data_IF_161341599452
#
_entry.id   IF_161341599452
#
_cell.length_a   1.000
_cell.length_b   1.000
_cell.length_c   1.000
_cell.angle_alpha   90.00
_cell.angle_beta   90.00
_cell.angle_gamma   90.00
#
_symmetry.space_group_name_H-M   'P 1'
#
loop_
_entity.id
_entity.type
_entity.pdbx_description
1 polymer ?
#
# COMPACT_ATOMS: atom_id res chain seq x y z
N UNK A 1 -22.32 19.74 2.05
CA UNK A 1 -22.58 18.58 2.38
C UNK A 1 -21.95 17.27 3.14
N UNK A 2 -21.84 16.71 4.26
CA UNK A 2 -20.74 16.03 4.95
C UNK A 2 -20.90 14.79 4.32
N UNK A 3 -19.81 14.79 3.18
CA UNK A 3 -19.57 13.19 2.91
C UNK A 3 -19.47 11.73 3.79
N UNK A 4 -20.39 11.49 2.79
CA UNK A 4 -21.28 9.91 3.93
C UNK A 4 -19.72 9.04 3.76
N UNK A 5 -18.40 8.76 4.60
CA UNK A 5 -18.17 7.57 4.52
C UNK A 5 -18.58 6.64 5.27
N UNK A 6 -18.80 5.58 4.30
CA UNK A 6 -19.54 3.80 4.69
C UNK A 6 -18.09 3.28 5.39
N UNK A 7 -18.38 3.34 6.71
CA UNK A 7 -17.28 2.17 7.77
C UNK A 7 -17.91 0.98 8.36
N UNK A 8 -16.36 0.13 7.85
CA UNK A 8 -16.63 -0.99 8.25
C UNK A 8 -15.85 -1.61 9.40
N UNK A 9 -16.88 -2.10 10.50
CA UNK A 9 -15.69 -2.61 11.45
C UNK A 9 -14.64 -4.23 11.25
N UNK A 10 -15.72 -5.12 10.81
CA UNK A 10 -15.16 -6.24 11.28
C UNK A 10 -15.71 -7.21 9.45
N UNK A 11 -14.76 -8.46 9.98
CA UNK A 11 -14.82 -8.99 8.83
C UNK A 11 -16.12 -9.59 7.89
N UNK A 12 -17.12 -9.86 9.06
CA UNK A 12 -19.02 -10.20 8.62
C UNK A 12 -19.83 -8.66 7.94
N UNK A 13 -19.11 -7.43 8.67
CA UNK A 13 -19.57 -6.45 8.00
C UNK A 13 -18.67 -6.30 6.25
N UNK A 14 -17.81 -6.54 6.03
CA UNK A 14 -17.09 -6.28 4.84
C UNK A 14 -17.88 -7.27 3.34
N UNK A 15 -18.23 -8.72 4.41
CA UNK A 15 -18.87 -9.67 3.60
C UNK A 15 -20.06 -8.71 3.22
N UNK A 16 -20.76 -8.02 4.05
CA UNK A 16 -22.28 -8.17 4.39
C UNK A 16 -22.51 -6.72 2.78
N UNK A 17 -21.42 -6.12 2.97
CA UNK A 17 -21.38 -4.79 2.18
C UNK A 17 -20.80 -5.86 0.64
N UNK A 18 -20.94 -6.58 0.33
CA UNK A 18 -20.27 -7.25 -1.06
C UNK A 18 -21.59 -8.20 -1.38
N UNK A 19 -22.50 -8.47 -0.48
CA UNK A 19 -23.69 -9.41 -0.23
C UNK A 19 -23.52 -10.69 -0.29
N UNK A 20 -22.23 -11.30 0.27
CA UNK A 20 -21.79 -12.52 0.02
C UNK A 20 -21.93 -13.14 1.98
N UNK A 21 -22.19 -14.57 1.77
CA UNK A 21 -22.44 -15.46 3.07
C UNK A 21 -21.56 -14.69 4.19
N UNK A 22 -21.72 -15.44 5.65
CA UNK A 22 -20.99 -14.98 6.47
C UNK A 22 -19.81 -16.15 6.30
N UNK A 23 -19.00 -14.92 6.91
CA UNK A 23 -17.89 -15.50 7.56
C UNK A 23 -17.56 -17.32 7.91
N UNK A 24 -16.03 -17.52 7.60
CA UNK A 24 -16.34 -18.93 8.02
C UNK A 24 -15.16 -18.66 9.16
N UNK A 25 -14.98 -17.39 9.35
CA UNK A 25 -13.49 -16.98 10.49
C UNK A 25 -13.85 -15.57 10.34
N UNK A 26 -13.57 -15.12 12.28
CA UNK A 26 -14.23 -14.13 12.73
C UNK A 26 -13.23 -13.19 12.58
N UNK A 27 -11.68 -12.48 11.78
CA UNK A 27 -10.77 -12.26 11.76
C UNK A 27 -9.91 -12.00 10.12
N UNK A 28 -10.19 -13.06 9.53
CA UNK A 28 -9.76 -12.89 8.16
C UNK A 28 -10.65 -13.89 7.11
N UNK A 29 -10.70 -13.22 5.97
CA UNK A 29 -11.52 -13.57 4.67
C UNK A 29 -10.52 -13.28 3.67
N UNK A 30 -10.55 -14.12 2.55
CA UNK A 30 -10.26 -14.05 1.21
C UNK A 30 -11.52 -13.76 0.60
N UNK A 31 -11.53 -12.83 -0.70
CA UNK A 31 -12.78 -12.27 -1.48
C UNK A 31 -12.32 -12.80 -2.60
N UNK A 32 -13.23 -13.48 -3.57
CA UNK A 32 -12.77 -13.87 -4.76
C UNK A 32 -13.71 -12.23 -5.79
N UNK A 33 -12.26 -11.93 -6.56
CA UNK A 33 -13.06 -10.47 -7.31
C UNK A 33 -14.10 -10.82 -8.24
N UNK A 34 -13.57 -11.87 -9.00
CA UNK A 34 -14.79 -12.42 -9.86
C UNK A 34 -16.53 -12.40 -9.34
N UNK A 35 -16.30 -12.92 -7.94
CA UNK A 35 -17.90 -12.75 -7.66
C UNK A 35 -18.24 -11.63 -7.04
N UNK A 36 -17.46 -10.40 -7.06
CA UNK A 36 -17.92 -9.08 -6.83
C UNK A 36 -18.77 -8.26 -7.92
N UNK A 37 -19.27 -7.77 -7.27
CA UNK A 37 -19.67 -6.57 -8.55
C UNK A 37 -20.60 -5.39 -7.62
N UNK A 38 -20.42 -4.44 -8.18
CA UNK A 38 -20.73 -2.79 -7.60
C UNK A 38 -21.18 -2.61 -8.65
N UNK A 39 -22.43 -1.24 -8.67
CA UNK A 39 -23.47 -0.34 -10.44
C UNK A 39 -21.97 0.74 -9.42
N UNK A 40 -23.07 1.79 -10.79
CA UNK A 40 -23.05 3.07 -10.71
C UNK A 40 -22.96 3.90 -9.85
N UNK A 41 -24.00 3.47 -8.56
CA UNK A 41 -24.59 3.82 -7.22
C UNK A 41 -23.80 3.75 -6.27
N UNK A 42 -22.23 3.41 -6.54
CA UNK A 42 -21.64 2.95 -5.51
C UNK A 42 -20.02 3.80 -5.88
N UNK A 43 -20.11 4.67 -7.27
CA UNK A 43 -19.18 5.19 -7.90
C UNK A 43 -19.28 6.57 -6.94
N UNK A 44 -18.05 7.20 -6.40
CA UNK A 44 -17.41 8.24 -5.57
C UNK A 44 -17.90 7.97 -4.29
N UNK A 45 -18.66 6.67 -4.25
CA UNK A 45 -18.65 6.82 -2.40
C UNK A 45 -17.53 6.01 -1.82
N UNK A 46 -17.04 6.78 -0.57
CA UNK A 46 -16.07 6.49 0.13
C UNK A 46 -16.24 5.45 1.13
N UNK A 47 -15.11 4.66 1.45
CA UNK A 47 -15.21 3.35 2.70
C UNK A 47 -13.88 3.72 3.35
N UNK A 48 -14.01 3.09 4.41
CA UNK A 48 -13.02 3.05 5.11
C UNK A 48 -13.65 1.91 6.18
N UNK A 49 -12.41 1.05 6.70
CA UNK A 49 -12.32 -0.80 7.35
C UNK A 49 -11.10 -0.12 8.14
N UNK A 50 -11.61 -1.07 9.73
CA UNK A 50 -11.15 -1.40 10.64
C UNK A 50 -9.71 -2.47 10.02
N UNK A 51 -9.98 -2.79 8.98
CA UNK A 51 -8.96 -4.15 8.84
C UNK A 51 -7.73 -3.75 7.56
N UNK A 52 -6.85 -4.42 7.46
CA UNK A 52 -5.80 -4.22 6.64
C UNK A 52 -6.25 -4.99 5.91
N UNK A 53 -6.50 -4.96 4.08
CA UNK A 53 -6.63 -5.30 2.88
C UNK A 53 -5.12 -5.61 2.22
N UNK A 54 -5.12 -6.07 1.30
CA UNK A 54 -4.14 -6.80 0.51
C UNK A 54 -5.40 -7.21 -0.67
N UNK A 55 -4.84 -6.65 -2.08
CA UNK A 55 -5.75 -6.85 -3.19
C UNK A 55 -4.72 -7.19 -4.44
N UNK A 56 -5.13 -8.39 -4.84
CA UNK A 56 -4.13 -8.91 -6.22
C UNK A 56 -5.80 -8.43 -7.03
N UNK A 57 -5.22 -7.13 -8.43
CA UNK A 57 -5.95 -7.43 -9.48
C UNK A 57 -5.45 -7.53 -10.92
N UNK A 58 -5.71 -8.41 -11.45
CA UNK A 58 -5.29 -8.31 -12.63
C UNK A 58 -5.59 -6.46 -13.54
N UNK A 59 -4.33 -6.28 -14.84
CA UNK A 59 -4.37 -5.15 -15.41
C UNK A 59 -5.64 -4.56 -16.51
N UNK A 60 -6.37 -5.20 -16.31
CA UNK A 60 -7.63 -5.12 -17.15
C UNK A 60 -8.98 -4.38 -16.43
N UNK A 61 -8.61 -4.23 -14.93
CA UNK A 61 -9.62 -3.44 -14.04
C UNK A 61 -9.29 -1.87 -14.16
N UNK A 62 -8.97 -1.64 -14.99
CA UNK A 62 -9.06 -0.34 -15.97
C UNK A 62 -8.77 0.84 -14.81
N UNK A 63 -8.12 0.88 -13.55
CA UNK A 63 -7.52 2.10 -13.04
C UNK A 63 -6.11 2.11 -13.19
N UNK A 64 -5.75 3.27 -13.25
CA UNK A 64 -4.17 3.67 -13.63
C UNK A 64 -3.71 3.76 -12.12
N UNK A 65 -2.95 2.72 -12.33
CA UNK A 65 -1.78 2.23 -11.19
C UNK A 65 -0.84 2.61 -11.20
N UNK A 66 -0.34 3.90 -11.97
CA UNK A 66 1.05 4.69 -11.81
C UNK A 66 2.03 3.66 -12.90
N UNK A 67 1.61 2.68 -13.73
CA UNK A 67 2.15 1.85 -14.53
C UNK A 67 3.32 2.85 -14.94
N UNK A 68 4.69 2.18 -15.52
CA UNK A 68 5.78 2.71 -16.21
C UNK A 68 5.79 1.86 -17.46
N UNK A 69 6.98 1.98 -18.19
CA UNK A 69 6.83 1.57 -19.76
C UNK A 69 7.67 0.20 -18.88
N UNK A 70 8.23 0.27 -18.27
CA UNK A 70 9.47 -1.46 -17.99
C UNK A 70 8.88 -1.96 -16.41
N UNK A 71 7.52 -1.38 -16.06
CA UNK A 71 7.03 -2.38 -15.20
C UNK A 71 5.93 -3.55 -16.10
N UNK A 72 6.06 -5.08 -14.89
CA UNK A 72 5.01 -5.84 -15.66
C UNK A 72 3.74 -5.17 -15.70
N UNK A 73 2.85 -6.58 -16.10
CA UNK A 73 1.42 -5.96 -16.49
C UNK A 73 0.49 -7.30 -16.30
N UNK A 74 1.21 -8.08 -15.83
CA UNK A 74 0.59 -9.48 -15.14
C UNK A 74 -0.52 -9.64 -13.91
N UNK A 75 0.11 -8.29 -13.71
CA UNK A 75 -1.26 -8.57 -12.39
C UNK A 75 -0.12 -7.24 -11.10
N UNK A 76 -0.74 -6.38 -10.56
CA UNK A 76 -1.08 -5.54 -9.77
C UNK A 76 -1.70 -5.44 -8.35
N UNK A 77 -0.60 -5.42 -7.33
CA UNK A 77 -0.78 -5.60 -5.89
C UNK A 77 -0.92 -4.05 -5.17
N UNK A 78 -2.25 -3.88 -4.26
CA UNK A 78 -2.35 -3.10 -3.53
C UNK A 78 -2.17 -2.87 -2.34
N UNK A 79 -2.32 -2.62 -1.20
CA UNK A 79 -2.04 -2.93 0.41
C UNK A 79 -3.15 -1.40 0.80
N UNK A 80 -3.52 -1.74 1.69
CA UNK A 80 -4.41 -0.62 2.72
C UNK A 80 -4.66 -0.69 4.27
N UNK A 81 -4.10 0.26 4.65
CA UNK A 81 -3.85 0.16 5.94
C UNK A 81 -5.20 0.42 6.93
N UNK A 82 -5.73 -0.21 7.79
CA UNK A 82 -7.17 0.52 8.91
C UNK A 82 -7.53 1.73 8.89
N UNK A 83 -8.44 2.07 8.57
CA UNK A 83 -9.26 3.55 8.78
C UNK A 83 -8.42 4.10 7.61
N UNK A 84 -7.67 3.72 6.49
CA UNK A 84 -7.34 4.70 5.38
C UNK A 84 -8.78 4.34 4.26
N UNK A 85 -8.69 5.62 3.99
CA UNK A 85 -10.40 6.00 3.12
C UNK A 85 -9.76 5.57 1.46
N UNK A 86 -10.84 4.83 0.88
CA UNK A 86 -10.81 4.29 -0.48
C UNK A 86 -11.91 4.63 -1.20
N UNK A 87 -12.08 5.63 -2.18
CA UNK A 87 -12.61 5.88 -3.27
C UNK A 87 -13.09 4.95 -4.15
N UNK A 88 -14.68 4.53 -4.35
CA UNK A 88 -14.69 3.70 -5.47
C UNK A 88 -14.73 4.96 -7.02
N UNK A 89 -13.88 4.45 -7.86
CA UNK A 89 -13.91 5.43 -9.55
C UNK A 89 -14.53 4.68 -10.19
N UNK A 90 -14.83 3.68 -10.45
CA UNK A 90 -15.81 2.48 -11.60
C UNK A 90 -16.61 1.62 -10.57
N UNK A 91 -17.96 1.31 -11.64
CA UNK A 91 -18.49 -0.10 -11.25
C UNK A 91 -17.42 -0.92 -11.94
N UNK A 92 -17.75 -2.11 -11.02
CA UNK A 92 -17.10 -3.59 -11.63
C UNK A 92 -18.58 -4.35 -11.53
N UNK A 93 -18.43 -4.87 -12.84
CA UNK A 93 -19.41 -6.42 -13.15
C UNK A 93 -18.46 -7.42 -12.36
N UNK A 94 -19.48 -8.95 -12.51
CA UNK A 94 -19.36 -9.96 -12.07
C UNK A 94 -18.58 -10.44 -13.35
N UNK A 95 -17.39 -11.32 -12.63
CA UNK A 95 -16.54 -11.82 -13.46
C UNK A 95 -15.18 -10.84 -14.67
N UNK A 96 -15.18 -9.48 -14.20
CA UNK A 96 -14.87 -8.57 -15.10
C UNK A 96 -13.78 -8.25 -14.88
N UNK A 97 -13.04 -8.57 -12.89
CA UNK A 97 -11.82 -8.66 -12.60
C UNK A 97 -11.28 -9.67 -12.09
N UNK A 98 -10.43 -10.33 -12.49
CA UNK A 98 -9.62 -11.39 -11.95
C UNK A 98 -8.53 -10.81 -10.91
N UNK A 99 -8.63 -11.85 -9.51
CA UNK A 99 -7.96 -11.56 -7.97
C UNK A 99 -8.83 -12.09 -7.16
N UNK A 100 -8.08 -11.47 -6.19
CA UNK A 100 -8.22 -11.95 -5.03
C UNK A 100 -8.20 -10.30 -3.83
N UNK A 101 -9.45 -10.64 -2.84
CA UNK A 101 -8.69 -9.33 -1.89
C UNK A 101 -8.98 -10.25 -0.08
N UNK A 102 -7.46 -10.29 0.52
CA UNK A 102 -7.28 -10.38 1.90
C UNK A 102 -7.39 -9.65 2.61
N UNK A 103 -8.32 -9.52 3.60
CA UNK A 103 -9.19 -8.82 4.92
C UNK A 103 -8.46 -9.67 5.72
N UNK A 104 -7.76 -8.92 7.13
CA UNK A 104 -7.37 -9.22 8.36
C UNK A 104 -8.07 -8.19 8.61
N UNK A 105 -8.32 -8.75 10.44
CA UNK A 105 -8.67 -7.90 11.29
C UNK A 105 -7.23 -7.51 12.22
N UNK A 106 -6.99 -6.17 12.85
CA UNK A 106 -5.60 -6.21 13.72
C UNK A 106 -5.06 -7.43 14.95
N UNK A 107 -6.41 -7.83 15.48
CA UNK A 107 -6.88 -8.22 16.45
C UNK A 107 -6.30 -10.02 16.28
N UNK A 108 -5.79 -10.43 14.79
CA UNK A 108 -5.19 -11.64 14.33
C UNK A 108 -3.93 -11.30 14.70
N UNK A 109 -3.32 -10.47 14.28
CA UNK A 109 -1.32 -10.44 14.37
C UNK A 109 -1.26 -9.55 15.73
N UNK A 110 -2.46 -9.05 16.95
CA UNK A 110 -1.75 -8.97 18.07
C UNK A 110 -1.33 -9.59 18.78
N UNK A 111 -0.09 -8.96 19.73
CA UNK A 111 0.99 -9.53 20.72
C UNK A 111 1.51 -11.13 19.18
N UNK A 112 1.31 -10.96 18.51
CA UNK A 112 2.43 -11.88 17.55
C UNK A 112 3.82 -10.93 17.35
N UNK A 113 4.52 -11.82 16.47
CA UNK A 113 5.63 -11.08 16.26
C UNK A 113 5.23 -10.01 14.83
N UNK A 114 4.86 -11.27 14.16
CA UNK A 114 4.21 -9.52 13.47
C UNK A 114 3.31 -8.67 13.65
N UNK A 115 2.32 -8.39 14.45
CA UNK A 115 1.67 -7.38 15.13
C UNK A 115 3.14 -6.34 15.39
N UNK A 116 4.34 -6.56 16.18
CA UNK A 116 5.34 -5.82 16.42
C UNK A 116 5.91 -5.23 15.46
N UNK A 117 6.08 -5.47 14.13
CA UNK A 117 6.60 -5.46 13.03
C UNK A 117 5.91 -4.31 11.85
N UNK A 118 4.04 -4.79 11.83
CA UNK A 118 3.51 -4.46 10.61
C UNK A 118 3.78 -3.21 10.29
N UNK A 119 4.29 -2.40 11.19
CA UNK A 119 4.51 -0.76 10.77
C UNK A 119 5.46 -0.75 9.74
N UNK A 120 6.93 -1.50 10.25
CA UNK A 120 7.71 -1.71 9.26
C UNK A 120 7.71 -2.13 7.74
N UNK A 121 6.24 -2.36 6.91
CA UNK A 121 5.42 -2.67 5.55
C UNK A 121 5.03 -1.52 5.41
N UNK A 122 5.85 -0.42 4.89
CA UNK A 122 5.81 1.42 4.32
C UNK A 122 5.06 0.98 3.69
N UNK A 123 4.86 -0.12 2.60
CA UNK A 123 3.64 0.01 1.43
C UNK A 123 2.28 -0.08 1.83
N UNK A 124 1.71 -0.30 3.12
CA UNK A 124 0.26 -0.32 3.28
C UNK A 124 0.21 1.43 3.74
N UNK A 125 0.96 2.72 4.04
CA UNK A 125 0.88 3.84 3.36
C UNK A 125 1.45 4.36 2.31
N UNK A 126 1.75 3.16 0.86
CA UNK A 126 1.75 4.00 -0.42
C UNK A 126 -0.19 4.45 -1.12
N UNK A 127 0.42 5.23 -1.80
CA UNK A 127 -0.86 5.62 -2.72
C UNK A 127 -1.09 4.52 -3.66
N UNK A 128 -2.26 4.45 -4.04
CA UNK A 128 -3.20 3.62 -5.27
C UNK A 128 -2.23 3.46 -6.28
N UNK A 129 -1.40 4.78 -6.85
CA UNK A 129 -0.82 4.81 -7.96
C UNK A 129 0.61 4.42 -7.93
N UNK A 130 0.92 3.58 -6.78
CA UNK A 130 2.77 3.43 -6.41
C UNK A 130 2.02 2.12 -5.94
N UNK A 131 1.41 1.07 -6.85
CA UNK A 131 1.36 0.01 -6.87
C UNK A 131 2.66 -0.82 -6.86
N UNK A 132 2.28 -2.22 -6.80
CA UNK A 132 3.10 -3.38 -7.06
C UNK A 132 2.43 -4.15 -8.46
N UNK A 133 3.27 -3.66 -9.16
CA UNK A 133 3.23 -4.23 -10.00
C UNK A 133 3.83 -5.39 -10.66
N UNK A 134 3.73 -6.92 -10.75
CA UNK A 134 4.07 -8.12 -10.54
C UNK A 134 4.13 -8.75 -12.60
N UNK A 135 4.84 -9.62 -11.97
CA UNK A 135 4.97 -10.54 -13.22
C UNK A 135 4.24 -12.27 -13.35
N UNK A 136 3.91 -12.55 -14.15
CA UNK A 136 3.49 -14.28 -14.27
C UNK A 136 3.90 -15.17 -12.52
N UNK A 137 5.28 -14.75 -12.75
CA UNK A 137 5.88 -15.81 -11.54
C UNK A 137 5.70 -15.37 -10.40
N UNK A 138 5.91 -14.21 -9.83
CA UNK A 138 5.74 -13.07 -8.53
C UNK A 138 4.05 -13.36 -8.36
N UNK A 139 3.10 -13.32 -9.02
CA UNK A 139 1.85 -13.41 -9.37
C UNK A 139 1.75 -15.12 -8.65
N UNK A 140 1.96 -15.91 -9.26
CA UNK A 140 2.06 -17.15 -9.04
C UNK A 140 2.59 -17.76 -7.53
N UNK A 141 3.79 -16.85 -7.29
CA UNK A 141 4.20 -17.57 -6.21
C UNK A 141 2.99 -16.53 -4.42
N UNK A 142 2.56 -15.76 -5.05
CA UNK A 142 1.46 -14.86 -4.25
C UNK A 142 -0.27 -15.59 -4.13
N UNK A 143 0.09 -16.22 -5.46
CA UNK A 143 -1.03 -16.98 -5.07
C UNK A 143 -1.37 -18.10 -4.15
N UNK A 144 -0.20 -18.90 -4.85
CA UNK A 144 -0.22 -19.92 -3.72
C UNK A 144 0.31 -19.69 -2.15
N UNK A 145 0.83 -18.70 -1.79
CA UNK A 145 0.86 -18.25 -0.05
C UNK A 145 -0.59 -17.69 -0.16
N UNK A 146 -1.75 -17.41 -0.92
CA UNK A 146 -3.18 -17.38 -0.32
C UNK A 146 -3.84 -18.32 -0.31
N UNK A 147 -3.56 -19.15 -1.33
CA UNK A 147 -4.36 -20.76 -1.22
C UNK A 147 -4.32 -21.38 -0.17
N UNK A 148 -2.76 -21.35 0.77
CA UNK A 148 -2.88 -21.79 1.92
C UNK A 148 -3.64 -20.89 2.99
N UNK A 149 -3.29 -20.16 2.93
CA UNK A 149 -4.46 -18.65 3.92
C UNK A 149 -5.68 -19.30 3.35
N UNK A 150 -6.10 -19.55 2.71
CA UNK A 150 -7.69 -19.81 2.57
C UNK A 150 -8.23 -21.55 2.52
N UNK A 151 -7.47 -22.21 2.82
CA UNK A 151 -7.49 -23.33 2.96
C UNK A 151 -7.13 -23.66 4.86
N UNK A 152 -6.87 -22.88 5.34
CA UNK A 152 -6.72 -22.79 6.85
C UNK A 152 -7.99 -22.23 7.20
N UNK A 153 -8.27 -21.21 6.49
CA UNK A 153 -9.83 -20.41 7.02
C UNK A 153 -10.91 -21.62 6.77
N UNK A 154 -10.77 -22.53 5.78
CA UNK A 154 -11.89 -23.49 5.57
C UNK A 154 -11.71 -24.69 6.78
N UNK A 155 -10.55 -24.89 7.60
CA UNK A 155 -10.35 -26.09 8.63
C UNK A 155 -11.00 -25.06 9.84
N UNK A 156 -11.20 -26.35 10.52
CA UNK A 156 -11.60 -26.04 12.21
C UNK A 156 -10.38 -25.33 12.88
N UNK A 157 -11.11 -24.31 13.70
CA UNK A 157 -10.12 -23.21 14.10
C UNK A 157 -9.86 -24.15 15.77
N UNK A 158 -8.52 -23.69 15.64
CA UNK A 158 -7.51 -24.91 16.58
C UNK A 158 -6.60 -23.82 17.84
N UNK A 159 -5.97 -24.40 18.16
CA UNK A 159 -4.54 -23.53 19.00
C UNK A 159 -3.61 -23.18 18.18
N UNK A 160 -3.41 -23.73 17.09
CA UNK A 160 -2.04 -23.40 15.97
C UNK A 160 -2.78 -22.58 15.00
N UNK A 161 -4.24 -22.55 14.61
CA UNK A 161 -4.73 -21.86 13.34
C UNK A 161 -4.26 -20.10 13.23
N UNK A 162 -4.21 -19.66 14.37
CA UNK A 162 -3.59 -18.39 14.45
C UNK A 162 -2.28 -18.29 13.81
N UNK A 163 -1.42 -19.22 14.34
CA UNK A 163 -0.30 -19.01 14.09
C UNK A 163 0.31 -19.43 12.63
N UNK A 164 -0.27 -20.78 12.30
CA UNK A 164 -0.66 -20.65 10.76
C UNK A 164 -0.45 -19.64 10.06
N UNK A 165 -2.07 -18.98 10.28
CA UNK A 165 -2.24 -18.01 9.32
C UNK A 165 -1.61 -16.59 9.27
N UNK A 166 -0.85 -16.44 10.50
CA UNK A 166 -0.22 -14.90 10.71
C UNK A 166 1.01 -15.49 10.13
N UNK A 167 1.85 -16.81 9.96
CA UNK A 167 2.82 -17.09 9.32
C UNK A 167 3.17 -17.09 7.63
N UNK A 168 1.85 -17.09 6.76
CA UNK A 168 1.50 -16.99 5.76
C UNK A 168 1.16 -16.09 5.25
N UNK A 169 0.68 -15.07 6.08
CA UNK A 169 0.73 -13.23 6.19
C UNK A 169 2.22 -12.82 5.89
N UNK A 170 2.99 -13.15 7.04
CA UNK A 170 4.31 -12.81 6.86
C UNK A 170 4.68 -13.08 5.72
N UNK A 171 5.05 -14.12 5.17
CA UNK A 171 5.26 -14.69 3.93
C UNK A 171 4.93 -14.35 2.97
N UNK A 172 3.77 -13.55 2.84
CA UNK A 172 2.96 -12.88 1.54
C UNK A 172 3.81 -11.32 2.05
N UNK A 173 3.80 -10.66 2.87
CA UNK A 173 4.13 -9.50 2.90
C UNK A 173 6.05 -9.20 2.74
N UNK A 174 6.49 -10.48 3.42
CA UNK A 174 8.13 -10.16 3.31
C UNK A 174 8.27 -10.62 1.28
N UNK A 175 7.61 -11.77 0.48
CA UNK A 175 7.36 -11.45 -0.74
C UNK A 175 7.73 -10.09 -1.43
N UNK A 176 6.62 -9.82 -1.11
CA UNK A 176 5.63 -8.75 -1.77
C UNK A 176 7.19 -6.83 -1.67
N UNK A 177 7.14 -6.72 -0.40
CA UNK A 177 8.35 -6.49 0.50
C UNK A 177 9.83 -6.10 -1.14
N UNK A 178 10.25 -7.93 -1.03
CA UNK A 178 11.23 -8.04 -2.23
C UNK A 178 10.78 -7.83 -3.61
N UNK A 179 9.37 -7.81 -4.28
CA UNK A 179 9.23 -7.10 -5.34
C UNK A 179 8.76 -5.67 -5.46
N UNK A 180 8.48 -5.23 -4.28
CA UNK A 180 8.73 -3.70 -4.44
C UNK A 180 10.31 -3.06 -4.46
N UNK A 181 11.18 -3.94 -4.15
CA UNK A 181 12.45 -3.52 -4.21
C UNK A 181 13.19 -3.85 -5.60
N UNK A 182 12.91 -4.73 -6.27
CA UNK A 182 13.09 -5.15 -7.84
C UNK A 182 12.14 -4.05 -8.54
N UNK A 183 10.77 -3.54 -8.20
CA UNK A 183 10.14 -2.80 -8.89
C UNK A 183 11.16 -1.27 -8.77
N UNK A 184 11.43 -1.23 -7.47
CA UNK A 184 12.43 0.37 -7.25
C UNK A 184 13.79 -0.19 -8.30
N UNK A 185 14.19 -0.97 -8.46
CA UNK A 185 15.25 -1.20 -9.40
C UNK A 185 14.81 -1.54 -10.85
N UNK A 186 13.82 -1.94 -11.35
CA UNK A 186 13.38 -1.50 -12.24
C UNK A 186 13.34 0.00 -13.13
N UNK A 187 13.13 0.50 -11.56
CA UNK A 187 12.51 2.28 -11.87
C UNK A 187 13.74 3.53 -11.85
N UNK A 188 14.95 2.81 -11.76
CA UNK A 188 15.81 3.51 -11.16
C UNK A 188 16.52 4.70 -12.21
N UNK A 189 16.24 4.82 -12.93
CA UNK A 189 16.05 6.15 -14.34
C UNK A 189 15.06 7.07 -13.69
N UNK A 190 14.18 6.54 -13.28
CA UNK A 190 12.77 7.65 -13.14
C UNK A 190 13.45 7.90 -11.80
N UNK A 191 14.24 7.03 -11.17
CA UNK A 191 13.58 7.35 -9.41
C UNK A 191 14.94 8.33 -9.32
N UNK A 192 16.44 8.60 -10.42
CA UNK A 192 17.34 9.40 -10.02
C UNK A 192 16.49 10.67 -10.63
N UNK A 193 15.47 11.06 -11.38
CA UNK A 193 15.04 12.18 -12.19
C UNK A 193 14.59 12.70 -10.24
N UNK A 194 14.11 11.64 -9.17
CA UNK A 194 13.25 12.31 -8.42
C UNK A 194 14.10 12.52 -7.27
N UNK A 195 15.24 11.81 -7.29
CA UNK A 195 16.54 12.66 -6.41
C UNK A 195 16.63 13.39 -6.62
N UNK A 196 17.14 13.95 -7.95
CA UNK A 196 17.55 15.24 -8.28
C UNK A 196 16.75 16.65 -8.09
N UNK A 197 15.39 15.90 -8.25
CA UNK A 197 13.91 17.05 -8.21
C UNK A 197 13.91 17.19 -6.31
N UNK A 198 13.97 16.51 -5.89
CA UNK A 198 13.79 16.47 -4.22
C UNK A 198 15.15 17.84 -3.80
N UNK A 199 16.33 17.60 -4.31
CA UNK A 199 17.79 18.42 -3.99
C UNK A 199 16.96 19.73 -4.57
N UNK A 200 16.72 19.99 -5.51
CA UNK A 200 15.89 20.92 -6.18
C UNK A 200 15.25 21.86 -5.23
N UNK A 201 14.42 21.22 -4.83
CA UNK A 201 13.26 21.69 -4.13
C UNK A 201 13.64 21.95 -2.42
N UNK A 202 14.51 21.53 -2.30
CA UNK A 202 15.73 21.77 -0.74
C UNK A 202 16.22 23.05 -0.90
N UNK A 203 16.71 23.08 -2.23
CA UNK A 203 17.17 24.60 -2.53
C UNK A 203 16.54 25.89 -2.54
N UNK A 204 15.34 25.51 -3.58
CA UNK A 204 14.32 26.59 -3.94
C UNK A 204 13.41 26.50 -2.57
N UNK A 205 13.25 25.81 -1.51
CA UNK A 205 12.96 26.41 -0.29
C UNK A 205 13.39 27.14 0.36
N UNK A 206 14.61 27.05 0.36
CA UNK A 206 15.99 27.56 0.95
C UNK A 206 16.05 29.60 0.59
N UNK A 207 16.23 29.52 -0.73
CA UNK A 207 16.44 29.97 -1.66
C UNK A 207 14.85 31.17 -1.34
N UNK A 208 13.94 30.84 -1.30
CA UNK A 208 12.41 31.80 -1.60
C UNK A 208 12.17 32.00 -0.20
N UNK A 209 13.48 31.93 1.09
CA UNK A 209 13.46 32.39 2.64
C UNK A 209 11.76 31.37 3.23
N UNK A 210 11.72 30.86 2.62
CA UNK A 210 10.19 30.04 3.66
C UNK A 210 11.04 28.85 4.75
N UNK A 211 12.22 29.04 4.77
CA UNK A 211 12.73 28.18 5.77
C UNK A 211 12.53 29.27 7.68
N UNK A 212 12.58 30.24 7.30
CA UNK A 212 12.39 31.39 7.94
C UNK A 212 11.02 31.80 8.27
N UNK A 213 9.80 31.62 7.20
CA UNK A 213 8.53 31.64 7.16
C UNK A 213 7.91 30.68 7.90
N UNK A 214 8.25 29.15 7.82
CA UNK A 214 7.20 28.15 7.78
C UNK A 214 8.11 27.47 8.47
N UNK A 215 9.47 26.87 9.03
CA UNK A 215 10.51 26.71 9.61
C UNK A 215 10.86 25.39 8.34
N UNK A 216 11.85 24.05 8.72
CA UNK A 216 12.50 23.02 7.51
C UNK A 216 11.07 22.57 7.27
N UNK A 217 11.55 22.50 5.53
CA UNK A 217 10.39 21.38 5.16
C UNK A 217 10.06 20.35 5.26
N UNK A 218 8.88 19.79 5.34
CA UNK A 218 8.74 18.31 5.98
C UNK A 218 8.80 17.43 4.51
N UNK A 219 8.89 16.23 5.04
CA UNK A 219 9.03 15.09 4.20
C UNK A 219 7.32 14.86 3.37
N UNK A 220 6.13 15.51 3.58
CA UNK A 220 5.46 15.37 2.57
C UNK A 220 5.13 16.84 1.89
N UNK A 221 6.16 17.46 2.35
CA UNK A 221 5.83 18.56 1.04
C UNK A 221 6.79 18.90 0.29
N UNK A 222 7.81 17.54 0.23
CA UNK A 222 8.83 16.83 -0.61
C UNK A 222 8.03 16.13 -1.52
N UNK A 223 7.05 15.22 -1.23
CA UNK A 223 6.42 14.21 -1.40
C UNK A 223 5.41 14.84 -2.32
N UNK A 224 4.22 15.92 -2.31
CA UNK A 224 3.61 16.34 -2.80
C UNK A 224 3.97 17.07 -3.95
N UNK A 225 5.04 18.46 -4.12
CA UNK A 225 5.62 18.34 -4.85
C UNK A 225 6.64 17.57 -6.05
N UNK A 226 6.61 15.94 -5.56
CA UNK A 226 7.05 14.67 -6.36
C UNK A 226 5.94 13.46 -6.39
N UNK A 227 4.45 13.94 -6.45
CA UNK A 227 3.17 13.46 -6.72
C UNK A 227 3.26 12.08 -5.68
N UNK A 228 3.88 12.06 -5.03
CA UNK A 228 4.14 10.76 -4.01
C UNK A 228 3.80 10.53 -2.79
N UNK A 229 3.45 9.49 -1.92
CA UNK A 229 3.21 9.52 -1.06
C UNK A 229 4.59 9.62 -0.27
N UNK A 230 4.38 9.94 1.63
CA UNK A 230 5.69 10.42 2.15
C UNK A 230 6.35 8.95 1.96
N UNK A 231 5.72 8.09 2.54
CA UNK A 231 6.37 6.74 2.83
C UNK A 231 7.13 6.15 2.09
N UNK A 232 6.33 6.54 0.36
CA UNK A 232 7.33 5.86 -0.93
C UNK A 232 8.60 7.10 -0.97
N UNK A 233 8.13 8.21 -1.33
CA UNK A 233 9.38 9.08 -1.15
C UNK A 233 10.80 8.56 -0.27
N UNK A 234 10.38 8.37 0.89
CA UNK A 234 11.45 7.55 1.89
C UNK A 234 12.15 6.52 1.26
N UNK A 235 11.18 5.90 1.29
CA UNK A 235 11.84 4.25 0.22
C UNK A 235 12.81 4.59 -0.83
N UNK A 236 12.17 5.04 -1.51
CA UNK A 236 13.05 5.46 -2.71
C UNK A 236 14.04 6.43 -2.89
N UNK A 237 14.23 6.99 -1.73
CA UNK A 237 15.11 7.75 -1.49
C UNK A 237 16.49 7.20 -0.76
N UNK A 238 15.97 6.04 0.13
CA UNK A 238 16.90 5.12 1.07
C UNK A 238 17.32 3.78 0.20
N UNK A 239 16.63 3.95 -0.97
CA UNK A 239 17.15 2.76 -1.40
C UNK A 239 18.35 3.35 -2.88
N UNK A 240 18.20 4.79 -3.23
CA UNK A 240 18.99 4.74 -4.16
C UNK A 240 19.85 5.81 -4.09
N UNK A 241 19.88 6.08 -2.34
CA UNK A 241 21.34 7.01 -2.16
C UNK A 241 21.51 6.60 -0.84
N UNK A 242 21.07 5.51 -0.40
CA UNK A 242 21.30 5.07 0.98
C UNK A 242 20.97 5.98 2.46
N UNK A 243 20.06 7.07 1.70
CA UNK A 243 19.57 7.61 2.92
C UNK A 243 17.95 8.46 3.12
N UNK A 244 17.58 8.22 4.18
CA UNK A 244 15.90 8.45 4.34
C UNK A 244 15.60 9.76 4.05
N UNK A 245 14.73 10.34 3.58
CA UNK A 245 14.40 11.69 2.96
C UNK A 245 14.07 12.30 4.20
N UNK A 246 14.44 12.38 5.66
CA UNK A 246 14.45 13.00 6.71
C UNK A 246 15.81 13.31 6.61
N UNK A 247 16.90 12.41 6.33
CA UNK A 247 18.42 12.40 6.46
C UNK A 247 18.47 13.04 5.48
N UNK A 248 17.86 13.66 4.16
CA UNK A 248 18.56 14.38 3.11
C UNK A 248 18.13 15.79 3.42
N UNK A 249 17.32 16.04 4.61
CA UNK A 249 16.36 17.31 4.11
C UNK A 249 17.50 17.85 5.59
N UNK A 250 17.99 16.74 6.69
CA UNK A 250 18.88 17.31 7.58
C UNK A 250 19.96 17.41 7.15
N UNK A 251 20.50 17.22 6.32
CA UNK A 251 22.07 17.38 6.18
C UNK A 251 22.11 18.74 5.06
N UNK A 252 20.81 18.60 4.68
CA UNK A 252 21.02 20.08 3.53
C UNK A 252 20.81 21.36 4.08
N UNK A 253 20.03 21.48 5.92
CA UNK A 253 19.84 22.68 6.08
C UNK A 253 21.16 22.74 7.28
N UNK A 254 22.25 21.00 7.43
CA UNK A 254 23.03 21.64 7.87
C UNK A 254 24.25 22.12 7.66
N UNK A 255 24.28 21.67 6.17
CA UNK A 255 25.27 22.20 5.04
C UNK A 255 25.34 23.76 4.75
N UNK A 256 23.83 24.30 4.79
CA UNK A 256 23.52 25.63 4.63
C UNK A 256 24.06 26.04 5.94
N UNK A 257 23.74 26.02 6.84
CA UNK A 257 24.08 26.59 8.49
C UNK A 257 25.47 26.38 8.69
N UNK A 258 26.35 25.66 7.89
CA UNK A 258 27.48 25.73 8.28
C UNK A 258 28.10 26.98 7.21
N UNK A 259 27.57 27.01 6.07
CA UNK A 259 27.76 28.02 5.07
C UNK A 259 27.75 29.62 5.67
N UNK A 260 26.59 29.79 6.72
CA UNK A 260 26.14 31.34 6.95
C UNK A 260 27.40 31.63 7.90
N UNK A 261 28.10 30.38 8.91
CA UNK A 261 28.62 30.59 10.24
C UNK A 261 30.43 31.32 9.88
N UNK A 262 30.73 30.75 8.77
CA UNK A 262 31.63 30.85 7.89
C UNK A 262 32.08 31.83 6.99
#
# INVERSE_FOLDING_TARGET
MREHIIHSKSITEIRAVFGLDKPTHPLITILDTQKLAYGEETVGKRFSYDLYCIALKDSSCGIDYGRNSYDFDDGVLIFTAPKQIITVTKPQELNQVNGWMLYFHPDLIRNTALGLKIDDYNFFNYEVHEALHLSENEQNTLNQIVQLIQDEIKERIDNHSQQVLVSNIELLLNYSKRFYERQFNTRSASNTDIVAKVELLLKDYYTAKQLIEKGQPTIQYLADHCHLSASYLSDLLTKETGRSAKDHINDFLIDKAKHVIL
#
